data_IF_257744055827
#
_entry.id   IF_257744055827
#
_cell.length_a   1.000
_cell.length_b   1.000
_cell.length_c   1.000
_cell.angle_alpha   90.00
_cell.angle_beta   90.00
_cell.angle_gamma   90.00
#
_symmetry.space_group_name_H-M   'P 1'
#
loop_
_entity.id
_entity.type
_entity.pdbx_description
1 polymer ?
#
# COMPACT_ATOMS: atom_id res chain seq x y z
N UNK A 1 3.12 -16.27 16.95
CA UNK A 1 2.65 -15.13 15.51
C UNK A 1 3.60 -15.98 14.06
N UNK A 2 2.88 -15.99 13.23
CA UNK A 2 3.18 -16.34 11.30
C UNK A 2 3.95 -15.48 11.08
N UNK A 3 4.91 -15.36 10.77
CA UNK A 3 5.66 -13.56 10.03
C UNK A 3 5.89 -14.26 8.21
N UNK A 4 4.67 -13.27 7.71
CA UNK A 4 4.81 -13.30 6.13
C UNK A 4 5.67 -12.36 5.42
N UNK A 5 6.27 -13.33 4.52
CA UNK A 5 7.34 -12.35 3.32
C UNK A 5 7.16 -12.86 2.12
N UNK A 6 7.50 -11.81 1.01
CA UNK A 6 7.73 -11.80 -0.36
C UNK A 6 8.94 -12.35 -1.29
N UNK A 7 8.41 -13.54 -1.62
CA UNK A 7 9.97 -14.35 -2.45
C UNK A 7 9.83 -14.42 -3.90
N UNK A 8 10.49 -14.25 -4.77
CA UNK A 8 10.22 -14.29 -6.12
C UNK A 8 10.36 -15.71 -6.84
N UNK A 9 10.72 -16.45 -5.50
CA UNK A 9 10.54 -17.50 -6.41
C UNK A 9 10.48 -19.29 -5.10
N UNK A 10 9.60 -19.84 -5.16
CA UNK A 10 9.41 -21.30 -3.95
C UNK A 10 10.67 -21.43 -3.18
N UNK A 11 10.29 -21.32 -2.46
CA UNK A 11 11.56 -21.24 -1.23
C UNK A 11 10.94 -22.45 -0.01
N UNK A 12 11.56 -23.39 0.21
CA UNK A 12 11.05 -24.06 1.63
C UNK A 12 11.90 -23.81 2.70
N UNK A 13 11.49 -22.61 3.57
CA UNK A 13 12.46 -22.39 4.91
C UNK A 13 12.04 -23.74 5.78
N UNK A 14 13.17 -24.00 6.69
CA UNK A 14 13.25 -25.16 8.09
C UNK A 14 12.19 -24.23 8.93
N UNK A 15 12.18 -23.29 9.01
CA UNK A 15 11.42 -22.28 10.09
C UNK A 15 9.97 -22.30 9.42
N UNK A 16 9.14 -23.08 10.86
CA UNK A 16 7.70 -23.64 10.49
C UNK A 16 6.67 -21.83 10.71
N UNK A 17 7.15 -21.04 11.18
CA UNK A 17 7.14 -19.78 11.76
C UNK A 17 6.66 -19.01 10.61
N UNK A 18 7.29 -19.29 9.54
CA UNK A 18 7.59 -18.35 8.44
C UNK A 18 6.21 -18.77 7.25
N UNK A 19 5.79 -18.05 6.86
CA UNK A 19 4.33 -17.85 5.42
C UNK A 19 5.38 -16.90 4.21
N UNK A 20 5.51 -17.31 2.86
CA UNK A 20 6.48 -16.64 1.78
C UNK A 20 5.13 -16.98 0.86
N UNK A 21 5.35 -15.80 0.48
CA UNK A 21 4.33 -15.63 -0.60
C UNK A 21 5.13 -15.75 -1.75
N UNK A 22 4.91 -16.41 -3.03
CA UNK A 22 5.13 -15.80 -4.37
C UNK A 22 5.23 -14.67 -5.09
N UNK A 23 5.91 -14.14 -5.28
CA UNK A 23 5.48 -12.68 -6.34
C UNK A 23 6.47 -12.39 -7.04
N UNK A 24 6.36 -11.73 -8.27
CA UNK A 24 7.16 -11.05 -9.25
C UNK A 24 8.65 -10.05 -8.10
N UNK A 25 9.11 -9.88 -9.44
CA UNK A 25 10.30 -9.14 -8.88
C UNK A 25 10.26 -7.71 -8.19
N UNK A 26 9.76 -6.97 -7.38
CA UNK A 26 9.43 -5.47 -7.11
C UNK A 26 10.83 -4.67 -7.83
N UNK A 27 9.96 -3.35 -8.24
CA UNK A 27 10.84 -2.81 -8.51
C UNK A 27 11.39 -1.88 -7.66
N UNK A 28 12.88 -1.30 -8.17
CA UNK A 28 13.71 -0.72 -6.86
C UNK A 28 13.05 0.16 -6.20
N UNK A 29 11.84 1.13 -6.97
CA UNK A 29 11.16 2.42 -6.72
C UNK A 29 10.18 1.76 -5.58
N UNK A 30 9.62 0.82 -5.56
CA UNK A 30 8.55 -0.36 -4.61
C UNK A 30 8.85 -0.52 -3.13
N UNK A 31 10.51 -0.73 -2.55
CA UNK A 31 11.19 -0.92 -1.73
C UNK A 31 12.51 -0.36 -1.13
N UNK A 32 12.37 0.11 0.02
CA UNK A 32 13.91 0.67 0.62
C UNK A 32 14.51 -0.40 1.61
N UNK A 33 15.28 0.42 2.08
CA UNK A 33 15.98 -0.33 3.43
C UNK A 33 16.01 0.73 4.25
N UNK A 34 15.37 0.05 5.31
CA UNK A 34 15.46 0.83 6.79
C UNK A 34 16.00 0.24 7.90
N UNK A 35 17.05 0.54 8.55
CA UNK A 35 17.61 -0.36 9.46
C UNK A 35 17.95 -1.78 8.96
N UNK A 36 19.13 -1.71 8.13
CA UNK A 36 19.11 -2.48 7.44
C UNK A 36 18.30 -3.61 6.60
N UNK A 37 17.16 -3.76 6.49
CA UNK A 37 15.85 -4.27 5.97
C UNK A 37 15.44 -4.18 5.25
N UNK A 38 14.93 -4.62 4.00
CA UNK A 38 14.20 -4.19 2.53
C UNK A 38 12.94 -4.23 3.37
N UNK A 39 12.28 -3.27 3.25
CA UNK A 39 10.92 -2.94 3.43
C UNK A 39 10.12 -2.39 2.12
N UNK A 40 8.89 -2.61 1.94
CA UNK A 40 8.23 -2.20 0.95
C UNK A 40 7.89 -0.17 1.16
N UNK A 41 7.71 0.33 0.38
CA UNK A 41 7.23 1.88 0.33
C UNK A 41 5.40 1.94 0.90
N UNK A 42 5.84 2.88 1.15
CA UNK A 42 4.07 3.21 1.82
C UNK A 42 3.40 3.39 0.49
N UNK A 43 3.80 3.83 -0.42
CA UNK A 43 3.06 3.72 -2.17
C UNK A 43 2.72 2.65 -2.35
N UNK A 44 3.77 1.23 -2.26
CA UNK A 44 3.49 0.14 -2.65
C UNK A 44 2.70 -1.03 -1.53
N UNK A 45 2.81 -0.61 -0.46
CA UNK A 45 1.20 -1.08 0.76
C UNK A 45 0.33 -0.25 0.32
N UNK A 46 0.10 1.04 -0.28
CA UNK A 46 -1.51 1.53 -0.28
C UNK A 46 -2.00 0.39 -1.53
N UNK A 47 -1.18 0.48 -2.76
CA UNK A 47 -1.35 -0.28 -4.02
C UNK A 47 -1.66 -1.79 -3.43
N UNK A 48 -1.45 -2.49 -2.79
CA UNK A 48 -1.44 -3.79 -2.36
C UNK A 48 -2.75 -3.60 -1.51
N UNK A 49 -2.78 -3.08 -0.97
CA UNK A 49 -4.00 -2.92 -0.18
C UNK A 49 -5.55 -2.62 -0.88
N UNK A 50 -5.23 -1.68 -2.05
CA UNK A 50 -6.16 -1.10 -3.02
C UNK A 50 -6.63 -2.27 -3.80
N UNK A 51 -5.33 -2.74 -4.19
CA UNK A 51 -5.95 -4.46 -5.21
C UNK A 51 -6.12 -5.17 -4.28
N UNK A 52 -6.12 -5.56 -3.87
CA UNK A 52 -6.49 -6.85 -2.51
C UNK A 52 -8.01 -6.38 -2.00
N UNK A 53 -8.63 -5.28 -2.79
CA UNK A 53 -10.12 -4.73 -2.18
C UNK A 53 -9.87 -4.44 -0.44
N UNK A 54 -9.18 -4.05 -0.05
CA UNK A 54 -9.46 -3.87 1.80
C UNK A 54 -10.47 -2.67 1.55
N UNK A 55 -10.83 -2.44 3.03
CA UNK A 55 -11.72 -1.66 3.60
C UNK A 55 -11.29 -0.22 3.13
N UNK A 56 -12.00 0.70 2.58
CA UNK A 56 -11.61 1.83 2.21
C UNK A 56 -11.12 2.97 2.99
N UNK A 57 -11.90 2.75 4.47
CA UNK A 57 -11.55 3.52 5.82
C UNK A 57 -10.76 3.17 6.19
N UNK A 58 -10.32 2.27 6.37
CA UNK A 58 -8.95 1.64 7.19
C UNK A 58 -7.53 2.06 5.81
N UNK A 59 -7.51 2.16 4.91
CA UNK A 59 -6.83 2.30 3.67
C UNK A 59 -6.38 3.73 3.84
N UNK A 60 -7.33 4.80 3.81
CA UNK A 60 -7.50 6.20 4.02
C UNK A 60 -6.94 6.68 5.67
N UNK A 61 -6.88 5.83 6.11
CA UNK A 61 -6.25 6.03 7.87
C UNK A 61 -4.61 5.69 7.59
N UNK A 62 -4.17 5.01 6.95
CA UNK A 62 -3.17 4.50 6.93
C UNK A 62 -2.49 5.33 5.89
N UNK A 63 -2.88 5.65 4.46
CA UNK A 63 -2.90 7.02 3.87
C UNK A 63 -2.43 8.11 4.67
N UNK A 64 -3.62 8.65 5.63
CA UNK A 64 -2.97 9.64 6.62
C UNK A 64 -2.03 9.92 7.40
N UNK A 65 -1.97 8.56 8.20
CA UNK A 65 -0.71 8.52 8.65
C UNK A 65 0.49 8.86 7.98
N UNK A 66 0.42 7.96 6.68
CA UNK A 66 2.09 7.72 5.95
C UNK A 66 2.00 9.00 4.82
N UNK A 67 1.05 10.32 5.13
CA UNK A 67 1.14 11.33 4.58
C UNK A 67 1.51 12.96 5.07
N UNK A 68 1.34 12.04 7.08
CA UNK A 68 2.13 12.67 8.07
C UNK A 68 3.35 12.51 8.41
N UNK A 69 3.65 11.19 7.98
CA UNK A 69 5.32 10.95 8.37
C UNK A 69 5.99 10.92 7.46
N UNK A 70 5.31 12.13 6.35
CA UNK A 70 6.09 12.26 5.01
C UNK A 70 6.61 10.52 3.98
N UNK A 71 6.17 9.56 4.50
CA UNK A 71 6.28 8.23 4.22
C UNK A 71 5.52 8.51 2.11
N UNK A 72 4.70 9.45 1.70
CA UNK A 72 3.71 9.32 0.82
C UNK A 72 3.57 10.66 0.31
N UNK A 73 3.41 11.00 -0.68
CA UNK A 73 3.42 12.33 -0.82
C UNK A 73 1.76 12.34 -1.95
N UNK A 74 1.26 13.90 -1.66
CA UNK A 74 -0.16 13.76 -2.15
C UNK A 74 -0.03 13.53 -3.53
N UNK A 75 1.33 14.01 -4.34
CA UNK A 75 1.08 13.05 -6.06
C UNK A 75 1.53 11.86 -6.69
N UNK A 76 1.78 11.26 -5.48
CA UNK A 76 2.22 9.45 -5.39
C UNK A 76 0.78 9.06 -5.09
N UNK A 77 0.06 9.20 -3.87
CA UNK A 77 -1.09 9.15 -3.27
C UNK A 77 -2.07 9.27 -4.75
N UNK A 78 -2.59 10.13 -5.79
CA UNK A 78 -3.33 10.39 -6.44
C UNK A 78 -2.53 9.52 -7.87
N UNK A 79 -1.51 9.32 -7.86
CA UNK A 79 -1.18 8.36 -8.96
C UNK A 79 -1.53 6.75 -8.52
N UNK A 80 -1.83 6.36 -7.84
CA UNK A 80 -2.12 5.18 -7.22
C UNK A 80 -3.39 5.20 -6.86
N UNK A 81 -4.15 6.06 -6.12
CA UNK A 81 -5.34 6.15 -6.53
C UNK A 81 -5.93 6.17 -7.78
N UNK A 82 -5.89 6.67 -8.44
CA UNK A 82 -5.95 6.59 -10.56
C UNK A 82 -6.22 5.47 -10.85
N UNK A 83 -5.27 4.65 -10.62
CA UNK A 83 -5.43 2.81 -10.60
C UNK A 83 -6.52 2.33 -9.95
N UNK A 84 -7.68 2.31 -9.08
CA UNK A 84 -8.10 1.43 -8.22
C UNK A 84 -9.33 2.24 -8.10
N UNK A 85 -9.62 4.07 -8.42
CA UNK A 85 -10.69 4.84 -8.18
C UNK A 85 -11.95 4.20 -8.20
N UNK A 86 -11.85 3.49 -9.98
CA UNK A 86 -13.23 2.80 -10.66
C UNK A 86 -13.63 1.49 -9.72
N UNK A 87 -12.95 0.88 -8.91
CA UNK A 87 -13.08 -0.23 -8.51
C UNK A 87 -13.42 0.15 -6.84
N UNK A 88 -13.33 0.79 -6.26
CA UNK A 88 -13.91 1.49 -5.29
C UNK A 88 -14.97 2.94 -5.29
N UNK A 89 -15.33 2.82 -7.00
CA UNK A 89 -16.75 3.46 -7.00
C UNK A 89 -16.37 5.17 -6.55
N UNK A 90 -15.28 5.69 -7.11
CA UNK A 90 -15.02 6.76 -7.32
C UNK A 90 -14.74 7.57 -8.62
N UNK A 91 -15.30 8.52 -9.21
CA UNK A 91 -15.23 9.26 -10.73
C UNK A 91 -13.78 9.36 -11.15
N UNK A 92 -12.88 9.25 -10.43
CA UNK A 92 -11.59 9.83 -10.92
C UNK A 92 -10.70 9.85 -9.51
N UNK A 93 -9.77 9.24 -9.88
CA UNK A 93 -7.83 9.14 -9.36
C UNK A 93 -8.24 10.60 -8.29
N UNK A 94 -8.32 12.23 -8.40
CA UNK A 94 -8.33 12.89 -7.68
C UNK A 94 -9.05 13.09 -6.55
N UNK A 95 -10.32 12.35 -6.97
CA UNK A 95 -11.38 12.34 -6.27
C UNK A 95 -11.36 11.74 -4.92
N UNK A 96 -10.93 10.75 -5.56
CA UNK A 96 -10.84 8.74 -4.51
C UNK A 96 -9.68 9.44 -3.22
N UNK A 97 -8.36 9.71 -3.75
CA UNK A 97 -7.08 10.40 -3.58
C UNK A 97 -7.76 11.89 -2.24
N UNK A 98 -8.74 12.34 -2.63
CA UNK A 98 -8.86 13.58 -1.20
C UNK A 98 -9.58 12.58 -0.91
N UNK A 99 -10.54 11.66 -0.79
CA UNK A 99 -11.16 10.70 -0.07
C UNK A 99 -10.40 10.20 0.83
N UNK A 100 -9.00 9.63 0.54
CA UNK A 100 -8.07 9.06 1.09
C UNK A 100 -7.42 9.76 1.62
N UNK A 101 -7.02 10.99 1.32
CA UNK A 101 -6.20 11.96 2.17
C UNK A 101 -7.08 12.89 3.62
N UNK A 102 -8.86 11.97 3.16
CA UNK A 102 -9.05 12.89 4.07
C UNK A 102 -9.45 13.87 4.22
N UNK A 103 -9.05 14.77 2.95
CA UNK A 103 -10.22 15.93 2.57
C UNK A 103 -11.28 15.93 2.32
N UNK A 104 -12.48 14.88 2.14
CA UNK A 104 -13.65 14.98 2.40
C UNK A 104 -14.41 14.81 3.13
N UNK A 105 -13.79 14.22 4.36
CA UNK A 105 -14.60 14.02 5.99
C UNK A 105 -14.93 15.29 6.85
N UNK A 106 -15.33 16.47 5.77
CA UNK A 106 -15.42 17.72 6.87
C UNK A 106 -16.92 18.35 5.91
N UNK A 107 -17.75 17.90 5.56
CA UNK A 107 -19.09 18.06 4.56
C UNK A 107 -20.32 17.20 4.57
N UNK A 108 -20.84 16.97 5.87
CA UNK A 108 -21.99 16.32 6.33
C UNK A 108 -22.40 16.52 7.76
#
# INVERSE_FOLDING_TARGET
DVHEFYVTRRRQPRRTDLRLRVRPALPARDWRVVDSLPVCTAARIVSDLLADREDESAVARICQDALRADLLTPDVLERVAEAHAEAYGHGSGPAFAATLAGAEASRR
#
